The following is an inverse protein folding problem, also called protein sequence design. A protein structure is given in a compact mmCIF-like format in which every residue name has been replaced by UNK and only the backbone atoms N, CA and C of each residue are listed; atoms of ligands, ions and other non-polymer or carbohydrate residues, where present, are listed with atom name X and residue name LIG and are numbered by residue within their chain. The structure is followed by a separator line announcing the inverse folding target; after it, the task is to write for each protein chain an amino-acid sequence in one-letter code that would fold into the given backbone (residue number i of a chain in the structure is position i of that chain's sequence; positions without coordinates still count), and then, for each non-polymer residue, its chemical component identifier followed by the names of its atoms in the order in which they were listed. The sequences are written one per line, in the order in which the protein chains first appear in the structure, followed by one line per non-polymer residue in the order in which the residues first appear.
data_IF_117386539273
#
_entry.id   IF_117386539273
#
_cell.length_a   1.000
_cell.length_b   1.000
_cell.length_c   1.000
_cell.angle_alpha   90.00
_cell.angle_beta   90.00
_cell.angle_gamma   90.00
#
_symmetry.space_group_name_H-M   'P 1'
#
loop_
_entity.id
_entity.type
_entity.pdbx_description
1 polymer ?
#
# COMPACT_ATOMS: atom_id res chain seq x y z
N UNK A 1 1.80 -26.47 19.13
CA UNK A 1 2.40 -25.40 18.47
C UNK A 1 2.67 -26.14 16.54
N UNK A 2 1.52 -25.78 16.13
CA UNK A 2 1.42 -26.04 14.64
C UNK A 2 2.57 -24.96 13.70
N UNK A 3 3.57 -25.41 13.13
CA UNK A 3 4.59 -24.39 12.61
C UNK A 3 3.60 -24.15 11.23
N UNK A 4 3.77 -23.03 10.56
CA UNK A 4 3.49 -22.11 9.15
C UNK A 4 4.12 -22.69 8.25
N UNK A 5 4.52 -23.97 8.45
CA UNK A 5 4.61 -24.66 6.49
C UNK A 5 3.29 -25.29 6.07
N UNK A 6 2.33 -24.94 6.37
CA UNK A 6 1.16 -25.78 5.59
C UNK A 6 -0.30 -25.16 5.36
N UNK A 7 0.14 -23.96 4.88
CA UNK A 7 -0.93 -23.42 3.95
C UNK A 7 -0.42 -23.72 2.84
N UNK A 8 -1.82 -24.19 2.32
CA UNK A 8 -1.77 -24.55 0.74
C UNK A 8 -1.34 -23.72 0.34
N UNK A 9 -0.46 -23.79 -1.60
CA UNK A 9 -0.36 -23.18 -2.40
C UNK A 9 -1.94 -22.21 -2.68
N UNK A 10 -1.26 -20.96 -2.45
CA UNK A 10 -2.62 -19.80 -2.90
C UNK A 10 -2.52 -20.11 -4.25
N UNK A 11 -3.80 -19.20 -4.99
CA UNK A 11 -4.08 -19.38 -6.44
C UNK A 11 -2.84 -18.43 -6.96
N UNK A 12 -2.35 -18.79 -8.08
CA UNK A 12 -1.43 -17.94 -8.75
C UNK A 12 -1.56 -16.38 -8.90
N UNK A 13 -1.21 -15.90 -8.33
CA UNK A 13 -1.42 -14.87 -8.33
C UNK A 13 -0.39 -13.81 -9.13
N UNK A 14 -0.82 -13.38 -10.24
CA UNK A 14 0.09 -12.85 -11.26
C UNK A 14 -0.08 -11.04 -11.04
N UNK A 15 -0.48 -10.55 -9.72
CA UNK A 15 -0.22 -9.21 -9.53
C UNK A 15 0.88 -9.00 -8.76
N UNK A 16 1.30 -7.45 -9.18
CA UNK A 16 2.51 -6.75 -8.33
C UNK A 16 2.46 -6.99 -7.19
N UNK A 17 1.80 -7.15 -6.57
CA UNK A 17 1.40 -6.83 -5.58
C UNK A 17 1.64 -7.95 -4.29
N UNK A 18 1.62 -9.00 -5.08
CA UNK A 18 1.62 -10.48 -4.09
C UNK A 18 3.28 -10.66 -4.84
N UNK A 19 4.11 -9.86 -5.07
CA UNK A 19 5.67 -10.16 -5.13
C UNK A 19 6.21 -9.83 -3.96
N UNK A 20 6.90 -10.62 -3.59
CA UNK A 20 7.71 -10.43 -2.28
C UNK A 20 9.03 -10.29 -2.43
N UNK A 21 9.73 -9.00 -2.57
CA UNK A 21 11.28 -8.81 -2.81
C UNK A 21 12.38 -9.04 -1.58
N UNK A 22 12.24 -9.98 -0.63
CA UNK A 22 12.90 -10.17 0.45
C UNK A 22 13.16 -12.02 0.21
N UNK A 23 11.44 -12.47 -0.86
CA UNK A 23 12.00 -13.74 -1.20
C UNK A 23 12.75 -13.87 -2.11
N UNK A 24 12.55 -12.36 -3.57
CA UNK A 24 13.87 -12.24 -4.53
C UNK A 24 14.96 -12.40 -4.13
N UNK A 25 15.35 -11.83 -3.35
CA UNK A 25 16.82 -11.59 -2.73
C UNK A 25 16.98 -12.93 -1.76
N UNK A 26 16.47 -13.01 -1.16
CA UNK A 26 16.80 -14.71 -0.96
C UNK A 26 17.16 -15.70 -1.43
N UNK A 27 16.03 -15.67 -3.09
CA UNK A 27 16.75 -16.58 -3.94
C UNK A 27 17.74 -16.21 -4.51
N UNK A 28 17.63 -15.04 -4.78
CA UNK A 28 18.96 -14.57 -5.47
C UNK A 28 20.36 -14.92 -4.31
N UNK A 29 20.51 -14.71 -3.33
CA UNK A 29 21.67 -14.99 -2.66
C UNK A 29 21.66 -16.51 -2.74
N UNK A 30 20.80 -17.18 -2.47
CA UNK A 30 20.48 -18.96 -2.45
C UNK A 30 21.42 -19.41 -3.68
N UNK A 31 21.15 -18.82 -5.29
CA UNK A 31 21.74 -19.13 -6.26
C UNK A 31 23.39 -18.80 -6.56
N UNK A 32 23.28 -17.89 -5.69
CA UNK A 32 24.97 -16.96 -5.91
C UNK A 32 25.80 -18.01 -5.37
N UNK A 33 25.91 -19.09 -4.34
CA UNK A 33 26.64 -19.58 -3.59
C UNK A 33 27.34 -18.87 -2.57
N UNK A 34 26.75 -17.87 -2.14
CA UNK A 34 27.49 -16.87 -1.23
C UNK A 34 28.14 -17.05 -0.11
N UNK A 35 29.49 -17.47 0.10
CA UNK A 35 30.68 -17.18 1.21
C UNK A 35 30.32 -15.83 1.94
N UNK A 36 29.44 -15.61 3.24
CA UNK A 36 29.61 -14.57 3.43
C UNK A 36 30.69 -14.03 4.09
N UNK A 37 31.71 -12.94 3.61
CA UNK A 37 32.33 -11.90 3.53
C UNK A 37 32.11 -10.86 4.95
N UNK A 38 32.52 -11.67 6.44
CA UNK A 38 31.69 -10.39 6.90
C UNK A 38 32.87 -9.71 6.65
N UNK A 39 32.06 -8.13 6.59
CA UNK A 39 32.91 -6.94 6.74
C UNK A 39 32.27 -6.08 7.55
N UNK A 40 32.57 -5.99 8.76
CA UNK A 40 32.05 -5.13 9.82
C UNK A 40 32.81 -3.44 9.16
N UNK A 41 31.25 -2.84 8.64
CA UNK A 41 31.46 -1.67 8.53
C UNK A 41 30.79 -0.84 9.63
N UNK A 42 31.54 -0.42 10.71
CA UNK A 42 30.80 0.43 11.18
C UNK A 42 30.38 1.95 10.57
N UNK A 43 29.05 2.38 10.23
CA UNK A 43 28.75 3.87 9.64
C UNK A 43 28.18 4.80 10.87
N UNK A 44 28.92 5.52 11.24
CA UNK A 44 28.52 6.85 12.36
C UNK A 44 27.27 7.06 12.04
N UNK A 45 25.97 7.17 11.96
CA UNK A 45 24.79 7.39 11.67
C UNK A 45 24.16 7.53 13.15
N UNK A 46 24.29 8.82 13.49
CA UNK A 46 23.25 8.79 15.55
C UNK A 46 22.35 9.32 14.84
N UNK A 47 21.90 9.53 13.60
CA UNK A 47 20.75 9.91 13.34
C UNK A 47 19.38 7.93 12.86
N UNK A 48 20.61 7.53 13.10
CA UNK A 48 20.06 6.28 13.04
C UNK A 48 19.41 5.01 13.74
N UNK A 49 19.38 5.83 14.99
CA UNK A 49 19.71 4.87 16.42
C UNK A 49 17.96 5.14 16.97
N UNK A 50 17.36 6.00 15.96
CA UNK A 50 15.33 6.11 16.46
C UNK A 50 14.94 5.49 15.74
N UNK A 51 15.36 5.02 14.31
CA UNK A 51 14.73 4.39 13.24
C UNK A 51 14.75 2.49 14.05
N UNK A 52 15.94 2.07 14.88
CA UNK A 52 15.98 0.99 15.96
C UNK A 52 14.88 0.73 16.60
N UNK A 53 14.35 1.76 17.25
CA UNK A 53 13.17 2.10 18.34
C UNK A 53 12.18 1.50 17.80
N UNK A 54 11.18 0.20 17.94
CA UNK A 54 10.09 0.09 17.38
C UNK A 54 8.74 0.91 18.50
N UNK A 55 9.26 2.02 18.04
CA UNK A 55 7.64 3.11 18.69
C UNK A 55 6.71 3.15 18.20
N UNK A 56 5.51 3.10 18.79
CA UNK A 56 4.31 3.15 18.18
C UNK A 56 4.30 4.54 17.08
N UNK A 57 3.53 4.24 15.90
CA UNK A 57 3.66 5.58 15.05
C UNK A 57 2.86 6.98 15.63
N UNK A 58 3.17 7.95 15.07
CA UNK A 58 2.80 9.37 14.97
C UNK A 58 1.91 8.96 13.71
N UNK A 59 0.93 10.16 14.12
CA UNK A 59 -0.35 10.92 13.09
C UNK A 59 0.47 10.65 11.62
N UNK A 60 1.59 11.08 11.20
CA UNK A 60 2.29 11.06 9.84
C UNK A 60 2.61 9.73 9.82
N UNK A 61 2.83 9.37 10.03
CA UNK A 61 3.93 7.75 9.94
C UNK A 61 2.68 6.72 9.49
N UNK A 62 1.47 6.86 10.62
CA UNK A 62 0.49 6.18 10.65
C UNK A 62 -0.67 6.51 9.43
N UNK A 63 -0.60 7.92 9.11
CA UNK A 63 -1.53 8.73 7.54
C UNK A 63 -0.62 8.06 6.71
N UNK A 64 0.61 7.86 6.21
CA UNK A 64 1.19 7.44 4.96
C UNK A 64 1.08 5.95 5.10
N UNK A 65 1.07 5.09 6.47
CA UNK A 65 0.51 3.65 5.78
C UNK A 65 -0.69 3.22 5.49
N UNK A 66 -1.68 4.01 6.55
CA UNK A 66 -3.36 3.91 5.88
C UNK A 66 -3.61 4.54 4.13
N UNK A 67 -3.12 5.81 4.21
CA UNK A 67 -3.26 5.40 2.49
C UNK A 67 -2.61 4.97 1.59
N UNK A 68 -1.53 4.13 1.89
CA UNK A 68 -0.65 2.96 0.88
C UNK A 68 -1.66 2.24 1.06
N UNK A 69 -2.56 1.34 2.53
CA UNK A 69 -3.52 0.99 2.22
C UNK A 69 -4.73 0.96 1.66
N UNK A 70 -4.83 2.28 1.67
CA UNK A 70 -6.52 2.24 0.87
C UNK A 70 -6.13 2.93 -0.78
N UNK A 71 -5.24 3.65 -1.24
CA UNK A 71 -4.89 3.64 -2.18
C UNK A 71 -4.52 1.96 -3.05
N UNK A 72 -3.87 1.19 -2.23
CA UNK A 72 -3.69 -0.38 -2.87
C UNK A 72 -5.17 -0.87 -3.13
N UNK A 73 -6.30 -1.02 -2.39
CA UNK A 73 -7.54 -1.15 -2.18
C UNK A 73 -8.07 -0.46 -3.19
N UNK A 74 -7.91 0.44 -3.41
CA UNK A 74 -8.59 1.23 -4.82
C UNK A 74 -8.19 0.99 -5.67
N UNK A 75 -6.85 0.96 -6.19
CA UNK A 75 -6.07 0.44 -7.37
C UNK A 75 -6.23 -1.10 -7.94
N UNK A 76 -6.36 -1.82 -6.90
CA UNK A 76 -6.81 -3.50 -7.14
C UNK A 76 -8.60 -3.75 -6.54
N UNK A 77 -9.34 -2.74 -7.01
CA UNK A 77 -10.74 -2.81 -6.98
C UNK A 77 -10.98 -3.23 -8.35
N UNK A 78 -12.30 -4.33 -8.33
CA UNK A 78 -12.37 -4.35 -9.64
C UNK A 78 -12.94 -3.45 -10.54
N UNK A 79 -12.93 -3.56 -12.02
CA UNK A 79 -12.85 -2.52 -12.65
C UNK A 79 -14.80 -2.84 -13.27
N UNK A 80 -15.27 -3.85 -13.23
CA UNK A 80 -16.52 -4.12 -12.64
C UNK A 80 -17.23 -5.45 -11.40
N UNK A 81 -17.16 -4.80 -10.53
CA UNK A 81 -17.55 -5.11 -9.32
C UNK A 81 -18.89 -5.55 -9.38
N UNK A 82 -19.10 -6.64 -8.48
CA UNK A 82 -20.93 -7.18 -8.04
C UNK A 82 -21.13 -6.27 -6.79
N UNK A 83 -22.44 -6.86 -6.75
CA UNK A 83 -22.81 -5.92 -5.20
C UNK A 83 -22.61 -6.38 -4.43
N UNK A 84 -21.97 -7.59 -3.79
CA UNK A 84 -21.35 -7.40 -2.72
C UNK A 84 -19.58 -6.73 -2.50
N UNK A 85 -18.77 -6.92 -3.34
CA UNK A 85 -17.71 -6.06 -3.63
C UNK A 85 -17.79 -4.82 -3.10
N UNK A 86 -18.83 -4.26 -3.75
CA UNK A 86 -19.16 -2.50 -3.77
C UNK A 86 -19.80 -2.76 -2.28
N UNK A 87 -20.64 -3.52 -1.41
CA UNK A 87 -20.89 -3.31 -0.24
C UNK A 87 -20.19 -3.71 0.56
N UNK A 88 -18.74 -4.53 0.62
CA UNK A 88 -17.66 -4.66 1.61
C UNK A 88 -17.05 -2.99 0.97
N UNK A 89 -16.46 -2.68 -0.04
CA UNK A 89 -15.68 -1.70 0.06
C UNK A 89 -15.98 -0.40 0.62
N UNK A 90 -17.93 -0.21 0.71
CA UNK A 90 -18.28 0.64 1.13
C UNK A 90 -18.46 0.32 2.86
N UNK A 91 -18.19 -0.47 3.41
CA UNK A 91 -18.35 -0.79 4.66
C UNK A 91 -17.02 -0.35 5.28
N UNK A 92 -16.09 -0.79 4.39
CA UNK A 92 -14.25 -0.72 4.21
C UNK A 92 -14.11 0.42 4.61
N UNK A 93 -14.68 1.73 3.83
CA UNK A 93 -14.39 2.93 3.75
C UNK A 93 -15.06 3.82 5.08
N UNK A 94 -16.48 3.41 5.14
CA UNK A 94 -17.18 3.57 6.56
C UNK A 94 -16.21 2.71 7.84
N UNK A 95 -15.80 1.73 7.75
CA UNK A 95 -14.99 1.03 9.26
C UNK A 95 -13.72 2.52 9.63
N UNK A 96 -13.10 2.94 8.44
CA UNK A 96 -12.11 3.66 8.00
C UNK A 96 -12.07 4.67 8.96
N UNK A 97 -13.92 5.23 8.33
CA UNK A 97 -14.08 6.50 8.97
C UNK A 97 -14.58 7.14 10.62
N UNK A 98 -15.10 5.80 11.08
CA UNK A 98 -15.30 5.23 12.14
C UNK A 98 -14.06 5.14 13.01
N UNK A 99 -13.06 4.35 12.53
CA UNK A 99 -12.37 3.68 13.79
C UNK A 99 -10.46 4.48 13.83
N UNK A 100 -10.82 5.37 12.71
CA UNK A 100 -9.33 6.04 12.37
C UNK A 100 -8.95 6.28 14.12
N UNK A 101 -7.35 6.10 14.47
CA UNK A 101 -7.18 6.42 15.53
C UNK A 101 -6.80 8.07 16.07
N UNK A 102 -6.54 8.87 15.01
CA UNK A 102 -6.86 9.73 15.45
C UNK A 102 -8.10 10.66 14.88
N UNK A 103 -8.49 10.99 16.18
CA UNK A 103 -10.31 11.40 16.43
C UNK A 103 -10.58 12.85 15.63
N UNK A 104 -9.29 14.00 14.97
CA UNK A 104 -9.91 14.71 14.50
C UNK A 104 -9.44 14.44 12.89
N UNK A 105 -8.48 13.77 12.63
CA UNK A 105 -8.56 13.18 11.01
C UNK A 105 -9.70 12.05 10.77
N UNK A 106 -9.95 11.67 11.52
CA UNK A 106 -10.98 10.72 11.92
C UNK A 106 -12.41 11.34 11.35
N UNK A 107 -13.00 12.49 12.31
CA UNK A 107 -14.07 13.27 12.13
C UNK A 107 -14.30 14.38 10.76
N UNK A 108 -13.09 14.65 10.58
CA UNK A 108 -12.78 15.46 9.12
C UNK A 108 -13.01 14.41 8.57
N UNK A 109 -12.39 12.95 8.50
CA UNK A 109 -12.37 12.36 7.33
C UNK A 109 -13.72 11.78 6.75
N UNK A 110 -14.65 11.13 7.62
CA UNK A 110 -16.05 11.17 8.02
C UNK A 110 -16.57 12.22 7.17
N UNK A 111 -16.75 13.31 7.51
CA UNK A 111 -17.37 14.69 7.60
C UNK A 111 -17.03 14.72 5.79
N UNK A 112 -16.12 14.71 5.63
CA UNK A 112 -15.71 14.48 4.28
C UNK A 112 -16.00 13.71 2.98
N UNK A 113 -16.05 12.56 3.69
CA UNK A 113 -16.81 11.26 2.94
C UNK A 113 -18.27 11.15 3.22
N UNK A 114 -18.94 11.96 3.92
CA UNK A 114 -20.29 11.95 4.04
C UNK A 114 -20.96 12.67 2.98
N UNK A 115 -20.17 14.09 2.33
CA UNK A 115 -20.57 15.05 2.03
C UNK A 115 -19.93 14.44 0.21
N UNK A 116 -18.90 13.86 0.25
CA UNK A 116 -18.95 12.93 -1.24
C UNK A 116 -19.03 11.80 -1.01
N UNK A 117 -19.97 10.86 -1.09
CA UNK A 117 -19.60 9.33 -0.81
C UNK A 117 -19.01 9.20 -1.99
N UNK A 118 -18.18 7.27 -1.29
CA UNK A 118 -17.34 6.73 -2.21
C UNK A 118 -17.94 6.21 -3.31
N UNK A 119 -17.47 6.24 -4.68
CA UNK A 119 -17.42 5.82 -5.98
C UNK A 119 -17.18 4.71 -6.31
N UNK A 120 -18.42 3.49 -6.43
CA UNK A 120 -17.80 2.10 -6.18
C UNK A 120 -18.30 1.55 -7.25
N UNK A 121 -18.93 2.32 -8.31
CA UNK A 121 -19.23 1.67 -10.23
C UNK A 121 -18.17 0.81 -10.63
N UNK A 122 -16.79 1.16 -9.94
CA UNK A 122 -16.17 1.13 -10.77
C UNK A 122 -14.17 1.03 -10.22
N UNK A 123 -13.53 0.20 -10.58
CA UNK A 123 -11.52 0.30 -10.23
C UNK A 123 -11.47 2.11 -10.45
N UNK A 124 -11.79 2.16 -11.60
CA UNK A 124 -11.61 4.03 -11.96
C UNK A 124 -12.02 4.98 -10.91
N UNK A 125 -13.82 4.72 -10.91
CA UNK A 125 -14.42 5.55 -10.23
C UNK A 125 -13.64 5.57 -8.60
N UNK A 126 -13.47 4.39 -7.96
CA UNK A 126 -13.11 4.59 -6.90
C UNK A 126 -11.82 5.27 -6.64
N UNK A 127 -10.87 4.99 -7.14
CA UNK A 127 -9.14 5.63 -7.45
C UNK A 127 -9.33 6.79 -7.97
N UNK A 128 -10.41 7.10 -8.28
CA UNK A 128 -10.29 8.97 -8.39
C UNK A 128 -10.66 9.04 -6.76
N UNK A 129 -12.01 8.83 -6.65
CA UNK A 129 -12.34 9.33 -5.10
C UNK A 129 -11.22 8.92 -3.97
N UNK A 130 -10.79 8.24 -3.95
CA UNK A 130 -9.49 8.04 -3.33
C UNK A 130 -8.49 9.11 -3.16
N UNK A 131 -8.43 9.33 -4.50
CA UNK A 131 -7.26 10.22 -4.38
C UNK A 131 -8.08 12.02 -4.81
N UNK A 132 -8.81 12.15 -4.86
CA UNK A 132 -9.73 13.43 -4.44
C UNK A 132 -9.77 13.93 -2.24
N UNK A 133 -10.09 12.82 -1.68
CA UNK A 133 -9.80 12.67 -0.78
C UNK A 133 -8.79 13.16 -0.15
N UNK A 134 -7.85 12.53 -0.68
CA UNK A 134 -6.53 12.33 -0.36
C UNK A 134 -6.01 14.14 -0.61
N UNK A 135 -6.40 15.04 -1.97
CA UNK A 135 -6.23 15.83 -2.10
C UNK A 135 -7.11 16.64 -0.86
N UNK A 136 -8.17 16.44 -0.53
CA UNK A 136 -8.85 17.82 0.33
C UNK A 136 -8.06 17.52 2.26
N UNK A 137 -7.37 16.55 2.07
CA UNK A 137 -6.67 16.28 3.33
C UNK A 137 -5.04 17.04 3.15
N UNK A 138 -4.40 17.04 1.76
CA UNK A 138 -3.58 17.89 1.46
C UNK A 138 -3.69 19.54 1.11
N UNK A 139 -4.66 19.79 0.91
CA UNK A 139 -4.94 21.30 0.55
C UNK A 139 -5.15 21.49 2.34
N UNK A 140 -6.07 20.73 3.03
CA UNK A 140 -5.45 21.13 4.91
C UNK A 140 -4.38 21.50 5.28
N UNK A 141 -3.55 20.70 4.88
CA UNK A 141 -1.90 20.52 5.17
C UNK A 141 -1.27 21.53 4.91
N UNK A 142 -1.59 22.42 3.60
CA UNK A 142 -0.85 22.96 2.65
C UNK A 142 0.03 22.59 2.32
N UNK A 143 -0.15 20.94 1.51
CA UNK A 143 1.02 19.84 0.61
C UNK A 143 0.39 20.34 -0.78
N UNK A 144 1.17 19.91 -1.26
CA UNK A 144 0.72 20.16 -2.97
C UNK A 144 -0.38 18.77 -3.59
N UNK A 145 -1.07 19.34 -4.47
CA UNK A 145 -2.17 18.53 -5.07
C UNK A 145 -1.47 17.68 -5.82
N UNK A 146 -2.25 16.13 -5.63
CA UNK A 146 -1.74 15.42 -6.79
C UNK A 146 -2.85 15.25 -7.96
N UNK A 147 -2.23 15.11 -9.38
CA UNK A 147 -2.99 15.06 -10.48
C UNK A 147 -3.98 13.66 -10.37
N UNK A 148 -4.85 13.90 -10.22
CA UNK A 148 -6.27 12.60 -10.38
C UNK A 148 -5.98 11.72 -11.38
N UNK A 149 -4.99 11.49 -12.21
CA UNK A 149 -5.36 11.02 -13.45
C UNK A 149 -5.21 9.10 -13.15
N UNK A 150 -6.24 8.27 -14.03
CA UNK A 150 -5.77 7.04 -13.95
C UNK A 150 -4.77 6.12 -14.25
N UNK A 151 -3.75 6.80 -15.14
CA UNK A 151 -2.59 6.84 -15.55
C UNK A 151 -1.49 6.90 -14.47
N UNK A 152 -1.41 8.45 -13.92
CA UNK A 152 -0.44 8.53 -12.89
C UNK A 152 -0.78 7.98 -10.89
N UNK A 153 -2.52 7.49 -10.99
CA UNK A 153 -2.71 6.41 -9.91
C UNK A 153 -2.02 5.20 -9.93
N UNK A 154 -2.23 4.42 -11.22
CA UNK A 154 -1.72 3.20 -11.57
C UNK A 154 -0.77 2.87 -11.78
N UNK A 155 0.74 3.89 -12.33
CA UNK A 155 1.91 4.22 -11.92
C UNK A 155 2.24 4.04 -10.40
N UNK A 156 1.34 4.70 -9.68
CA UNK A 156 2.21 5.08 -8.14
C UNK A 156 1.64 3.70 -7.08
N UNK A 157 0.48 3.39 -7.63
CA UNK A 157 -0.30 2.33 -6.64
C UNK A 157 -0.27 1.01 -6.95
N UNK A 158 -0.02 0.34 -8.56
CA UNK A 158 -0.65 -0.61 -9.09
C UNK A 158 0.67 -1.43 -9.96
N UNK A 159 0.89 -0.33 -11.17
CA UNK A 159 1.78 -0.69 -11.76
C UNK A 159 3.32 -0.33 -11.62
N UNK A 160 3.77 0.64 -11.23
CA UNK A 160 4.95 1.18 -11.20
C UNK A 160 5.19 1.62 -12.19
N UNK A 161 6.13 2.53 -12.57
CA UNK A 161 7.21 2.53 -13.91
C UNK A 161 8.56 1.80 -14.16
N UNK A 162 8.84 1.55 -15.22
CA UNK A 162 10.08 0.86 -15.27
C UNK A 162 10.95 0.73 -14.09
N UNK A 163 11.09 1.49 -13.61
CA UNK A 163 12.27 1.76 -12.58
C UNK A 163 11.94 0.19 -11.54
N UNK A 164 10.26 -0.16 -11.33
CA UNK A 164 9.81 -0.63 -10.41
C UNK A 164 9.50 -2.37 -11.27
N UNK A 165 10.28 -2.58 -11.78
CA UNK A 165 9.99 -3.62 -12.50
C UNK A 165 10.99 -5.12 -12.45
N UNK A 166 10.81 -5.93 -11.67
CA UNK A 166 11.69 -6.93 -11.00
C UNK A 166 12.40 -7.56 -12.31
N UNK A 167 13.47 -7.62 -12.51
CA UNK A 167 14.43 -8.33 -13.35
C UNK A 167 13.73 -9.53 -13.44
N UNK A 168 13.01 -10.21 -14.74
CA UNK A 168 12.42 -11.39 -15.21
C UNK A 168 13.38 -12.91 -15.03
N UNK A 169 13.49 -13.18 -14.01
CA UNK A 169 14.08 -14.25 -13.66
C UNK A 169 12.94 -15.40 -14.22
N UNK A 170 12.65 -15.80 -15.42
CA UNK A 170 12.63 -16.59 -16.21
C UNK A 170 13.09 -17.69 -15.90
N UNK A 171 12.30 -18.89 -15.06
CA UNK A 171 12.84 -20.27 -15.02
C UNK A 171 13.02 -20.83 -16.63
N UNK A 172 13.94 -20.57 -17.19
CA UNK A 172 14.76 -21.18 -18.47
C UNK A 172 15.51 -22.21 -17.20
N UNK A 173 14.65 -23.34 -17.72
CA UNK A 173 15.01 -24.83 -17.28
C UNK A 173 16.13 -25.58 -16.43
#
# INVERSE_FOLDING_TARGET
RGGVDSMPPGPDCDEPICASKSELMRKMMAKSGGRAASTSAESKDAHSSLAAVDCPPDRDLLGRHTWTLLHSTAAYYPENPDDEQRAHARAFVHAISSLYPCAWCREDFHTSASHSPPRLESRTDFSLWMCEMHNHVNEKLGKPLFKCTISGLDRRWRKGGPECSLPDISLDD
#
